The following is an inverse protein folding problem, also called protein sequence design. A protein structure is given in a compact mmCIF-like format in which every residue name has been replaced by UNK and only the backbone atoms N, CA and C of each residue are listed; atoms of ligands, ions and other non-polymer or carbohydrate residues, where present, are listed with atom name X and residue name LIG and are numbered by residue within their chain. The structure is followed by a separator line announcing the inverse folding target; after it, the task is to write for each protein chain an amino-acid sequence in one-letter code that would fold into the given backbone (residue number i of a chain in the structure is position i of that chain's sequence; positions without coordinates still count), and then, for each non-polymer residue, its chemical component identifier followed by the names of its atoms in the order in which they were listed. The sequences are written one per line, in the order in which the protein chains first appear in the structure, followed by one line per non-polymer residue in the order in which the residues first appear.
data_IF_556164097814
#
_entry.id   IF_556164097814
#
_cell.length_a   1.000
_cell.length_b   1.000
_cell.length_c   1.000
_cell.angle_alpha   90.00
_cell.angle_beta   90.00
_cell.angle_gamma   90.00
#
_symmetry.space_group_name_H-M   'P 1'
#
loop_
_entity.id
_entity.type
_entity.pdbx_description
1 polymer ?
#
# COMPACT_ATOMS: atom_id res chain seq x y z
N UNK A 1 11.08 -18.23 7.56
CA UNK A 1 9.83 -18.30 6.38
C UNK A 1 10.10 -17.10 5.42
N UNK A 2 9.78 -17.28 4.15
CA UNK A 2 9.90 -16.24 3.37
C UNK A 2 8.38 -15.50 3.32
N UNK A 3 8.69 -14.37 3.59
CA UNK A 3 7.90 -13.78 3.49
C UNK A 3 7.57 -13.08 2.06
N UNK A 4 6.36 -12.81 1.52
CA UNK A 4 6.22 -12.14 0.37
C UNK A 4 5.79 -11.06 0.20
N UNK A 5 7.10 -10.42 -0.56
CA UNK A 5 7.59 -8.86 -0.87
C UNK A 5 6.27 -8.37 -1.65
N UNK A 6 5.66 -7.30 -1.14
CA UNK A 6 4.97 -6.29 -1.81
C UNK A 6 5.58 -5.06 -2.57
N UNK A 7 5.55 -5.18 -3.72
CA UNK A 7 6.42 -3.88 -4.42
C UNK A 7 5.22 -3.07 -5.05
N UNK A 8 5.77 -1.88 -5.84
CA UNK A 8 4.74 -1.12 -6.55
C UNK A 8 4.16 -2.39 -7.79
N UNK A 9 2.59 -2.35 -8.20
CA UNK A 9 2.50 -3.33 -9.01
C UNK A 9 1.88 -4.69 -8.70
N UNK A 10 2.11 -5.05 -7.97
CA UNK A 10 1.97 -6.18 -6.74
C UNK A 10 0.54 -5.80 -6.70
N UNK A 11 -0.52 -7.25 -6.79
CA UNK A 11 -1.85 -7.04 -6.35
C UNK A 11 -1.97 -7.81 -4.84
N UNK A 12 -2.69 -6.61 -3.45
CA UNK A 12 -2.72 -6.86 -2.60
C UNK A 12 -4.28 -6.80 -2.02
N UNK A 13 -4.22 -8.48 -0.73
CA UNK A 13 -5.92 -8.42 -0.60
C UNK A 13 -5.53 -7.96 0.79
N UNK A 14 -6.35 -6.69 1.50
CA UNK A 14 -5.82 -6.36 2.67
C UNK A 14 -6.80 -5.35 3.12
N UNK A 15 -7.13 -4.88 4.83
CA UNK A 15 -8.03 -4.65 5.70
C UNK A 15 -7.41 -3.17 5.84
N UNK A 16 -8.19 -1.88 4.74
CA UNK A 16 -8.03 -0.83 4.85
C UNK A 16 -7.84 -0.28 6.33
N UNK A 17 -7.43 1.04 6.48
CA UNK A 17 -7.16 1.58 8.00
C UNK A 17 -8.80 1.92 8.39
N UNK A 18 -9.57 2.32 7.27
CA UNK A 18 -11.04 1.96 7.50
C UNK A 18 -11.59 0.67 7.62
N UNK A 19 -11.61 -0.69 8.04
CA UNK A 19 -11.82 -1.70 8.63
C UNK A 19 -12.56 -2.32 7.03
N UNK A 20 -12.56 -1.48 6.29
CA UNK A 20 -12.99 -2.54 4.43
C UNK A 20 -11.80 -3.65 4.23
N UNK A 21 -12.70 -4.30 4.07
CA UNK A 21 -11.54 -5.61 2.73
C UNK A 21 -11.70 -5.16 1.81
N UNK A 22 -10.33 -5.20 0.98
CA UNK A 22 -10.36 -4.23 -0.08
C UNK A 22 -9.16 -4.79 -1.39
N UNK A 23 -8.99 -5.46 -1.95
CA UNK A 23 -8.08 -6.32 -3.00
C UNK A 23 -7.79 -5.08 -4.46
N UNK A 24 -6.28 -4.75 -4.64
CA UNK A 24 -6.10 -3.91 -5.43
C UNK A 24 -4.70 -4.09 -5.55
N UNK A 25 -4.34 -3.18 -6.52
CA UNK A 25 -2.98 -2.93 -7.39
C UNK A 25 -2.38 -1.91 -6.21
N UNK A 26 -0.86 -2.19 -6.00
CA UNK A 26 -0.05 -1.23 -4.83
C UNK A 26 0.25 -0.49 -5.74
N UNK A 27 0.41 1.11 -5.42
CA UNK A 27 0.70 2.25 -6.90
C UNK A 27 1.98 2.97 -5.60
N UNK A 28 1.59 3.27 -4.61
CA UNK A 28 2.56 3.42 -3.88
C UNK A 28 2.73 3.20 -2.47
N UNK A 29 4.23 3.79 -2.17
CA UNK A 29 4.27 2.83 -0.71
C UNK A 29 5.41 4.01 0.17
N UNK A 30 4.45 4.56 1.14
CA UNK A 30 4.65 5.23 2.09
C UNK A 30 5.51 4.98 3.07
N UNK A 31 6.64 5.49 3.77
CA UNK A 31 7.19 5.33 5.30
C UNK A 31 6.20 4.62 6.16
N UNK A 32 4.75 4.73 6.05
CA UNK A 32 4.04 3.55 7.08
C UNK A 32 2.64 2.73 6.25
N UNK A 33 2.78 3.35 5.23
CA UNK A 33 1.40 3.43 4.33
C UNK A 33 1.84 2.75 2.76
N UNK A 34 1.00 1.47 2.56
CA UNK A 34 0.49 1.31 0.93
C UNK A 34 -0.78 1.70 0.35
N UNK A 35 -0.65 2.56 -0.55
CA UNK A 35 -1.73 2.94 -1.07
C UNK A 35 -2.13 2.12 -2.37
N UNK A 36 -2.90 1.53 -2.47
CA UNK A 36 -4.06 0.65 -3.49
C UNK A 36 -4.77 1.28 -3.98
N UNK A 37 -5.05 0.39 -5.61
CA UNK A 37 -6.04 0.81 -6.14
C UNK A 37 -7.14 -0.05 -6.97
N UNK A 38 -8.41 -0.28 -5.87
CA UNK A 38 -8.98 -0.90 -6.45
C UNK A 38 -9.50 -1.13 -7.91
N UNK A 39 -10.53 -2.20 -7.95
CA UNK A 39 -10.91 -2.60 -9.45
C UNK A 39 -11.87 -1.56 -9.85
N UNK A 40 -12.38 -0.52 -9.05
CA UNK A 40 -13.22 0.57 -9.09
C UNK A 40 -13.01 1.90 -9.59
N UNK A 41 -11.44 2.03 -9.41
CA UNK A 41 -10.30 2.76 -9.62
C UNK A 41 -10.28 3.58 -8.08
N UNK A 42 -11.41 3.52 -6.96
CA UNK A 42 -11.26 3.83 -5.59
C UNK A 42 -9.53 3.51 -5.50
N UNK A 43 -9.25 4.55 -4.63
CA UNK A 43 -7.72 4.65 -3.79
C UNK A 43 -7.95 4.59 -2.45
N UNK A 44 -7.38 3.20 -1.60
CA UNK A 44 -7.44 2.98 -0.35
C UNK A 44 -6.12 2.80 0.82
N UNK A 45 -6.16 3.41 1.89
CA UNK A 45 -4.33 2.85 2.31
C UNK A 45 -4.68 2.01 3.40
N UNK A 46 -3.26 1.31 3.28
CA UNK A 46 -3.61 0.50 3.54
C UNK A 46 -2.33 0.25 5.10
N UNK A 47 -2.39 0.08 6.05
CA UNK A 47 -0.73 -0.02 7.20
C UNK A 47 0.14 -1.00 6.64
N UNK A 48 1.36 -0.78 6.80
CA UNK A 48 2.27 -1.73 6.29
C UNK A 48 2.48 -3.00 7.68
N UNK A 49 2.16 -2.22 8.84
CA UNK A 49 2.05 -3.10 10.09
C UNK A 49 0.98 -4.06 10.11
N UNK A 50 0.02 -3.91 9.10
CA UNK A 50 -1.10 -4.97 9.07
C UNK A 50 -1.01 -5.76 7.91
N UNK A 51 -0.03 -5.44 7.05
CA UNK A 51 0.55 -6.51 5.90
C UNK A 51 1.53 -7.28 6.65
N UNK A 52 2.62 -6.99 7.75
CA UNK A 52 3.42 -7.59 8.47
C UNK A 52 2.67 -8.95 9.49
N UNK A 53 1.88 -8.40 9.77
CA UNK A 53 0.93 -9.31 10.41
C UNK A 53 0.44 -10.39 9.35
N UNK A 54 0.40 -10.61 8.56
CA UNK A 54 -0.33 -11.31 7.58
C UNK A 54 1.19 -11.78 6.73
N UNK A 55 2.45 -11.64 7.37
CA UNK A 55 3.66 -12.61 7.11
C UNK A 55 3.91 -12.00 5.46
N UNK A 56 3.57 -10.56 5.13
CA UNK A 56 3.73 -9.89 3.61
C UNK A 56 4.59 -8.63 4.61
N UNK A 57 6.04 -8.80 3.26
CA UNK A 57 7.09 -7.50 3.63
C UNK A 57 6.95 -6.56 2.50
N UNK A 58 7.45 -5.34 3.24
CA UNK A 58 6.94 -4.24 2.22
C UNK A 58 8.10 -3.70 1.13
N UNK A 59 8.41 -3.48 0.23
CA UNK A 59 9.42 -2.97 -0.59
C UNK A 59 9.55 -1.46 -0.18
N UNK A 60 11.27 -0.80 -0.54
CA UNK A 60 11.30 0.56 -0.35
C UNK A 60 10.55 1.14 -0.41
N UNK A 61 10.32 2.74 0.38
CA UNK A 61 9.56 3.76 0.67
C UNK A 61 9.12 4.27 -1.44
N UNK A 62 8.69 4.35 -1.38
CA UNK A 62 8.44 5.38 -2.93
C UNK A 62 9.18 6.74 -2.61
N UNK A 63 9.62 7.25 -2.91
CA UNK A 63 10.06 8.60 -2.83
C UNK A 63 9.74 9.66 -3.73
N UNK A 64 8.19 9.61 -2.93
CA UNK A 64 7.51 10.93 -3.06
C UNK A 64 8.39 12.36 -2.87
N UNK A 65 8.89 12.78 -4.06
CA UNK A 65 9.36 14.58 -3.75
C UNK A 65 8.08 15.56 -2.68
N UNK A 66 7.99 16.03 -1.73
CA UNK A 66 7.22 16.68 -1.21
C UNK A 66 6.69 17.86 -2.18
N UNK A 67 7.46 18.37 -2.89
CA UNK A 67 6.95 19.44 -3.39
C UNK A 67 6.17 19.30 -4.97
N UNK A 68 5.75 17.33 -4.95
CA UNK A 68 4.21 17.51 -6.04
C UNK A 68 3.11 17.49 -5.94
N UNK A 69 2.92 17.55 -4.55
CA UNK A 69 1.78 17.37 -3.77
C UNK A 69 1.47 19.04 -2.63
N UNK A 70 2.56 19.79 -2.94
CA UNK A 70 2.71 20.98 -2.65
C UNK A 70 2.20 21.94 -3.59
N UNK A 71 1.03 21.67 -4.67
CA UNK A 71 0.64 22.80 -5.40
C UNK A 71 -0.79 23.24 -5.16
N UNK A 72 -1.28 24.51 -4.37
CA UNK A 72 -2.35 25.11 -4.25
C UNK A 72 -3.58 24.72 -3.53
#
# INVERSE_FOLDING_TARGET
MSNILVSIGSTIESSTVHHKKVAGTVELILKHTVLIRDEFDETHLVLIETLAKHGLEVDEETYIYKSRYSRR
#
